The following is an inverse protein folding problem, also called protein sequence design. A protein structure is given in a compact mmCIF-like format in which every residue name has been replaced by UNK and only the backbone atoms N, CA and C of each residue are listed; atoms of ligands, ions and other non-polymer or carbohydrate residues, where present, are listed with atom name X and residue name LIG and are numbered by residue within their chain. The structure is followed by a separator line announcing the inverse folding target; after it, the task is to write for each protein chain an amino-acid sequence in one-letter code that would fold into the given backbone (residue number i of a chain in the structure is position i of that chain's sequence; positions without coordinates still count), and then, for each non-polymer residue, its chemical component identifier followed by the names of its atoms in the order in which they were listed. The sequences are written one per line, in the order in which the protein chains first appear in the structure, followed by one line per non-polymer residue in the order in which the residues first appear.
data_IF_584087877359
#
_entry.id   IF_584087877359
#
_cell.length_a   1.000
_cell.length_b   1.000
_cell.length_c   1.000
_cell.angle_alpha   90.00
_cell.angle_beta   90.00
_cell.angle_gamma   90.00
#
_symmetry.space_group_name_H-M   'P 1'
#
loop_
_entity.id
_entity.type
_entity.pdbx_description
1 polymer ?
#
# COMPACT_ATOMS: atom_id res chain seq x y z
N UNK A 1 -33.66 -7.74 -23.70
CA UNK A 1 -33.30 -6.60 -23.01
C UNK A 1 -33.88 -6.42 -21.79
N UNK A 2 -34.76 -6.96 -21.11
CA UNK A 2 -35.37 -6.61 -19.92
C UNK A 2 -34.54 -6.68 -18.51
N UNK A 3 -33.42 -7.97 -19.12
CA UNK A 3 -32.48 -8.54 -18.14
C UNK A 3 -31.39 -7.29 -17.82
N UNK A 4 -31.08 -6.54 -18.93
CA UNK A 4 -29.62 -6.03 -19.13
C UNK A 4 -29.95 -4.89 -18.24
N UNK A 5 -31.24 -4.32 -18.36
CA UNK A 5 -31.71 -3.18 -17.52
C UNK A 5 -31.65 -3.11 -15.92
N UNK A 6 -32.28 -4.34 -15.65
CA UNK A 6 -32.05 -4.55 -14.11
C UNK A 6 -30.98 -5.02 -13.35
N UNK A 7 -29.87 -5.53 -14.06
CA UNK A 7 -28.87 -5.91 -14.04
C UNK A 7 -28.16 -4.72 -13.63
N UNK A 8 -27.76 -3.73 -14.68
CA UNK A 8 -27.51 -2.32 -14.19
C UNK A 8 -28.43 -1.40 -13.41
N UNK A 9 -29.42 -1.21 -13.07
CA UNK A 9 -30.34 -0.73 -12.46
C UNK A 9 -29.57 -1.48 -11.18
N UNK A 10 -29.36 -2.54 -10.95
CA UNK A 10 -29.04 -3.06 -9.22
C UNK A 10 -26.51 -2.94 -9.52
N UNK A 11 -26.61 -2.79 -10.13
CA UNK A 11 -25.15 -2.38 -9.95
C UNK A 11 -24.99 -0.41 -9.55
N UNK A 12 -26.12 0.48 -10.07
CA UNK A 12 -25.69 1.70 -9.53
C UNK A 12 -26.21 2.16 -7.99
N UNK A 13 -27.44 1.38 -7.61
CA UNK A 13 -27.48 0.74 -6.32
C UNK A 13 -26.40 0.39 -5.20
N UNK A 14 -25.87 -0.76 -5.52
CA UNK A 14 -24.46 -0.74 -4.75
C UNK A 14 -23.83 -0.28 -5.17
N UNK A 15 -23.22 0.82 -6.20
CA UNK A 15 -22.18 1.81 -5.93
C UNK A 15 -23.02 2.96 -5.39
N UNK A 16 -23.97 3.28 -5.01
CA UNK A 16 -24.70 4.67 -4.28
C UNK A 16 -24.63 4.25 -2.76
N UNK A 17 -24.40 2.60 -2.66
CA UNK A 17 -24.83 2.48 -1.03
C UNK A 17 -22.71 2.12 -0.62
N UNK A 18 -22.20 1.98 -1.28
CA UNK A 18 -21.01 2.42 -1.20
C UNK A 18 -20.29 3.24 -0.97
N UNK A 19 -20.49 4.80 -2.18
CA UNK A 19 -20.62 6.13 -1.99
C UNK A 19 -20.76 6.43 -0.37
N UNK A 20 -22.40 6.40 0.00
CA UNK A 20 -22.98 6.84 1.24
C UNK A 20 -22.07 5.73 2.33
N UNK A 21 -21.87 5.04 2.20
CA UNK A 21 -21.03 4.37 3.37
C UNK A 21 -19.57 5.24 3.68
N UNK A 22 -18.71 5.40 2.50
CA UNK A 22 -17.81 6.09 3.18
C UNK A 22 -17.56 7.63 2.66
N UNK A 23 -19.07 8.15 2.69
CA UNK A 23 -19.19 9.52 2.82
C UNK A 23 -18.95 10.27 1.74
N UNK A 24 -18.48 9.76 0.72
CA UNK A 24 -17.86 10.27 -0.92
C UNK A 24 -16.50 10.31 -0.97
N UNK A 25 -15.85 9.77 0.15
CA UNK A 25 -14.02 9.71 0.23
C UNK A 25 -13.78 8.43 -0.45
N UNK A 26 -12.33 8.70 -1.29
CA UNK A 26 -11.57 7.57 -1.44
C UNK A 26 -11.39 6.52 -0.44
N UNK A 27 -11.06 5.22 -0.84
CA UNK A 27 -10.61 4.24 0.11
C UNK A 27 -9.87 3.49 -0.40
N UNK A 28 -9.02 2.58 0.83
CA UNK A 28 -7.97 1.49 0.43
C UNK A 28 -8.60 0.23 0.94
N UNK A 29 -8.77 -1.13 0.34
CA UNK A 29 -9.47 -2.41 0.98
C UNK A 29 -7.97 -3.04 1.46
N UNK A 30 -8.16 -2.78 3.08
CA UNK A 30 -6.94 -3.49 3.50
C UNK A 30 -7.44 -4.99 4.08
N UNK A 31 -7.32 -6.25 3.63
CA UNK A 31 -7.21 -7.45 4.10
C UNK A 31 -7.34 -7.72 5.00
N UNK A 32 -8.43 -8.47 5.75
CA UNK A 32 -8.30 -9.14 7.18
C UNK A 32 -6.92 -10.09 7.50
N UNK A 33 -6.50 -10.99 6.64
CA UNK A 33 -5.55 -11.84 6.59
C UNK A 33 -4.07 -11.09 6.69
N UNK A 34 -3.62 -9.95 6.28
CA UNK A 34 -3.04 -8.88 6.76
C UNK A 34 -2.84 -8.76 7.97
N UNK A 35 -3.57 -8.07 8.28
CA UNK A 35 -3.60 -7.43 9.65
C UNK A 35 -3.72 -8.18 11.11
N UNK A 36 -4.43 -9.38 10.63
CA UNK A 36 -4.74 -10.30 11.75
C UNK A 36 -3.48 -11.36 11.65
N UNK A 37 -2.77 -11.79 10.80
CA UNK A 37 -1.22 -12.10 10.47
C UNK A 37 -0.61 -11.54 12.11
N UNK A 38 0.08 -13.06 12.69
CA UNK A 38 0.83 -12.99 13.12
C UNK A 38 2.41 -11.83 13.05
N UNK A 39 2.83 -12.29 11.78
CA UNK A 39 3.85 -10.99 11.35
C UNK A 39 3.42 -9.42 11.61
N UNK A 40 1.99 -9.49 10.74
CA UNK A 40 2.07 -7.86 11.26
C UNK A 40 1.59 -7.44 12.74
N UNK A 41 1.11 -7.94 13.45
CA UNK A 41 1.08 -8.15 14.86
C UNK A 41 2.59 -7.96 15.36
N UNK A 42 3.06 -8.59 15.23
CA UNK A 42 4.46 -8.56 15.79
C UNK A 42 5.50 -7.40 15.26
N UNK A 43 4.94 -6.13 14.41
CA UNK A 43 5.20 -4.99 14.23
C UNK A 43 5.46 -3.78 15.12
N UNK A 44 6.48 -3.46 14.95
CA UNK A 44 6.46 -1.88 15.96
C UNK A 44 5.28 -1.39 15.66
N UNK A 45 4.49 -0.29 16.83
CA UNK A 45 3.68 0.89 16.60
C UNK A 45 4.33 1.23 15.28
N UNK A 46 5.55 2.06 15.73
CA UNK A 46 6.04 2.96 14.34
C UNK A 46 5.98 2.36 12.88
N UNK A 47 6.12 0.25 13.03
CA UNK A 47 6.04 0.06 11.75
C UNK A 47 4.68 0.10 10.97
N UNK A 48 3.70 -0.54 12.07
CA UNK A 48 2.32 -0.41 12.18
C UNK A 48 1.36 1.50 11.31
N UNK A 49 2.36 2.07 11.91
CA UNK A 49 2.17 3.53 12.02
C UNK A 49 2.18 4.16 10.04
N UNK A 50 4.07 3.63 10.02
CA UNK A 50 4.39 4.08 8.42
C UNK A 50 3.12 3.02 7.68
N UNK A 51 3.17 1.80 7.77
CA UNK A 51 2.47 0.95 6.81
C UNK A 51 0.86 1.45 6.80
N UNK A 52 0.37 2.30 7.41
CA UNK A 52 -1.08 2.63 7.45
C UNK A 52 -0.95 3.93 6.37
N UNK A 53 0.03 4.55 6.81
CA UNK A 53 0.10 5.67 6.07
C UNK A 53 0.17 6.10 4.59
N UNK A 54 1.44 4.69 4.20
CA UNK A 54 1.52 4.32 2.81
C UNK A 54 0.14 3.53 2.22
N UNK A 55 -0.65 3.13 2.71
CA UNK A 55 -1.97 2.29 2.60
C UNK A 55 -2.89 3.64 2.63
N UNK A 56 -2.98 5.16 2.82
CA UNK A 56 -3.93 6.00 2.63
C UNK A 56 -3.31 6.78 1.56
N UNK A 57 -1.79 6.56 1.39
CA UNK A 57 -1.45 7.17 0.09
C UNK A 57 -1.63 6.37 -1.30
N UNK A 58 -1.94 5.04 -0.51
CA UNK A 58 -2.17 3.89 -2.23
C UNK A 58 -3.52 4.18 -2.92
N UNK A 59 -3.10 4.28 -4.05
CA UNK A 59 -4.62 5.06 -5.05
C UNK A 59 -5.21 3.62 -5.84
N UNK A 60 -4.50 2.48 -6.12
CA UNK A 60 -4.52 1.46 -6.72
C UNK A 60 -3.93 1.09 -8.10
N UNK A 61 -2.85 2.91 -8.39
CA UNK A 61 -2.65 3.15 -9.76
C UNK A 61 -1.03 3.12 -9.02
N UNK A 62 -0.63 3.42 -8.22
CA UNK A 62 0.71 3.98 -7.28
C UNK A 62 1.54 2.59 -6.91
N UNK A 63 1.09 1.81 -6.91
CA UNK A 63 1.86 0.87 -5.82
C UNK A 63 2.86 0.54 -6.77
N UNK A 64 3.97 0.22 -5.98
CA UNK A 64 5.42 0.89 -6.22
C UNK A 64 6.02 2.15 -6.80
N UNK A 65 5.19 3.17 -6.16
CA UNK A 65 5.49 4.77 -6.59
C UNK A 65 5.39 5.26 -5.24
N UNK A 66 4.89 4.47 -4.04
CA UNK A 66 4.60 5.08 -2.63
C UNK A 66 6.59 5.57 -2.01
N UNK A 67 6.29 6.85 -1.79
CA UNK A 67 7.75 7.76 -1.22
C UNK A 67 7.72 7.92 0.39
N UNK A 68 8.71 7.82 1.07
CA UNK A 68 8.54 7.62 2.02
C UNK A 68 9.76 8.73 2.80
N UNK A 69 9.78 9.92 2.33
CA UNK A 69 11.41 10.90 2.65
C UNK A 69 11.66 11.90 3.74
N UNK A 70 12.39 11.30 3.89
CA UNK A 70 13.41 11.17 5.47
C UNK A 70 13.10 12.66 6.02
N UNK A 71 13.20 13.60 5.19
CA UNK A 71 12.63 15.18 5.02
C UNK A 71 11.54 15.48 5.76
N UNK A 72 10.44 14.40 5.25
CA UNK A 72 9.13 15.04 5.44
C UNK A 72 8.77 13.80 6.70
N UNK A 73 9.68 13.53 7.79
CA UNK A 73 9.40 12.45 8.23
C UNK A 73 8.29 12.66 9.43
N UNK A 74 8.55 14.27 9.97
CA UNK A 74 7.83 14.55 10.90
C UNK A 74 6.51 14.93 10.66
N UNK A 75 6.42 15.91 9.28
CA UNK A 75 5.11 16.12 8.50
C UNK A 75 4.44 15.64 8.62
N UNK A 76 4.58 13.92 7.47
CA UNK A 76 3.99 13.12 7.14
C UNK A 76 3.57 12.31 7.93
N UNK A 77 4.84 11.37 9.13
CA UNK A 77 4.38 10.13 10.03
C UNK A 77 4.57 10.47 11.43
N UNK A 78 5.01 12.00 11.50
CA UNK A 78 4.96 12.53 12.75
C UNK A 78 6.26 11.48 13.47
N UNK A 79 7.03 11.28 12.88
CA UNK A 79 8.43 10.28 13.19
C UNK A 79 9.58 11.06 13.39
N UNK A 80 10.67 11.11 14.19
CA UNK A 80 11.74 11.55 13.41
C UNK A 80 12.20 10.67 12.37
N UNK A 81 13.40 11.38 11.93
CA UNK A 81 14.09 10.48 10.22
C UNK A 81 14.23 8.89 10.52
N UNK A 82 15.25 9.28 12.04
CA UNK A 82 15.92 7.95 12.01
C UNK A 82 14.74 7.07 12.40
N UNK A 83 13.52 7.10 13.24
CA UNK A 83 12.21 6.59 13.60
C UNK A 83 11.48 5.91 12.29
N UNK A 84 11.32 6.81 11.10
CA UNK A 84 11.02 6.38 10.17
C UNK A 84 11.38 5.66 9.51
N UNK A 85 13.32 5.62 9.13
CA UNK A 85 13.94 4.60 8.87
C UNK A 85 13.83 3.39 9.65
N UNK A 86 13.93 3.30 10.66
CA UNK A 86 13.81 2.02 11.36
C UNK A 86 12.59 1.38 11.21
N UNK A 87 11.35 2.20 11.25
CA UNK A 87 9.96 1.42 10.72
C UNK A 87 10.28 0.95 9.21
N UNK A 88 10.63 1.37 8.35
CA UNK A 88 10.21 1.64 6.78
C UNK A 88 11.50 0.28 6.93
N UNK A 89 12.93 -0.03 7.05
CA UNK A 89 13.87 -1.37 7.01
C UNK A 89 13.01 -2.89 8.00
N UNK A 90 12.24 -2.39 9.04
CA UNK A 90 11.22 -3.50 9.86
C UNK A 90 10.33 -4.09 8.76
N UNK A 91 9.62 -3.05 7.99
CA UNK A 91 8.43 -3.50 6.95
C UNK A 91 9.24 -4.59 6.02
N UNK A 92 10.33 -3.50 5.90
CA UNK A 92 10.77 -4.36 4.06
C UNK A 92 11.27 -5.67 4.52
N UNK A 93 12.06 -6.08 6.08
CA UNK A 93 12.61 -7.41 6.50
C UNK A 93 11.34 -8.20 6.90
N UNK A 94 10.18 -7.89 7.53
CA UNK A 94 9.04 -8.67 7.78
C UNK A 94 8.22 -9.08 6.53
N UNK A 95 8.84 -8.40 5.08
CA UNK A 95 7.89 -8.82 4.04
C UNK A 95 6.70 -8.10 3.28
N UNK A 96 6.48 -7.02 4.33
CA UNK A 96 5.58 -5.91 3.75
C UNK A 96 5.75 -4.66 3.49
N UNK A 97 6.56 -4.16 3.13
CA UNK A 97 7.19 -3.48 1.48
C UNK A 97 8.08 -4.31 0.65
N UNK A 98 7.95 -3.70 -0.74
CA UNK A 98 8.91 -4.19 -1.27
C UNK A 98 9.73 -2.83 -1.84
N UNK A 99 11.03 -2.55 -1.45
CA UNK A 99 11.71 -1.23 -2.49
C UNK A 99 11.53 -1.80 -4.15
N UNK A 100 10.84 -0.85 -4.49
CA UNK A 100 10.73 -0.89 -6.32
C UNK A 100 11.92 0.33 -6.81
N UNK A 101 12.52 1.42 -5.53
CA UNK A 101 13.55 2.33 -6.39
C UNK A 101 14.57 2.14 -5.16
N UNK A 102 15.76 1.82 -5.28
CA UNK A 102 16.45 2.50 -4.28
C UNK A 102 16.93 4.19 -4.60
N UNK A 103 16.49 4.73 -3.75
CA UNK A 103 16.72 6.26 -3.65
C UNK A 103 18.30 6.38 -3.90
N UNK A 104 18.63 7.87 -3.67
CA UNK A 104 20.33 8.19 -3.84
C UNK A 104 20.12 9.67 -3.25
N UNK A 105 21.50 9.84 -3.39
CA UNK A 105 21.59 11.60 -3.30
C UNK A 105 20.63 12.27 -3.82
N UNK A 106 20.08 12.58 -3.17
CA UNK A 106 18.89 14.38 -3.35
C UNK A 106 17.48 13.54 -3.47
N UNK A 107 17.13 11.92 -3.69
CA UNK A 107 16.04 11.29 -4.42
C UNK A 107 15.63 9.76 -2.96
N UNK A 108 14.22 10.37 -2.60
CA UNK A 108 13.64 9.24 -1.79
C UNK A 108 13.68 8.28 -2.48
N UNK A 109 13.97 6.96 -1.95
CA UNK A 109 13.54 5.38 -2.33
C UNK A 109 11.83 5.84 -2.33
N UNK A 110 11.45 4.86 -3.47
CA UNK A 110 10.05 4.20 -3.52
C UNK A 110 9.92 3.04 -3.54
N UNK A 111 8.73 2.26 -2.54
CA UNK A 111 8.07 1.50 -2.54
C UNK A 111 7.30 0.93 -2.85
N UNK A 112 6.82 -0.68 -2.99
CA UNK A 112 5.23 -1.47 -3.05
C UNK A 112 4.56 -1.95 -1.53
N UNK A 113 3.69 -1.73 -1.10
CA UNK A 113 2.78 -2.81 -0.46
C UNK A 113 2.64 -4.27 -0.87
N UNK A 114 3.26 -5.22 -0.77
CA UNK A 114 3.27 -6.23 -0.83
C UNK A 114 1.77 -7.82 -0.62
N UNK A 115 0.94 -6.50 -0.09
CA UNK A 115 -0.17 -7.17 -0.29
C UNK A 115 -1.23 -6.80 -0.77
N UNK A 116 -0.72 -5.53 -1.94
CA UNK A 116 -1.40 -5.19 -3.20
C UNK A 116 -0.64 -5.66 -4.58
N UNK A 117 -1.21 -5.58 -5.87
CA UNK A 117 -0.59 -5.84 -6.85
C UNK A 117 0.35 -4.87 -6.80
N UNK A 118 1.30 -5.04 -7.74
CA UNK A 118 2.58 -4.01 -8.38
C UNK A 118 1.72 -3.65 -9.71
N UNK A 119 1.73 -2.03 -9.86
CA UNK A 119 1.32 -1.21 -10.75
C UNK A 119 2.99 -1.17 -11.93
N UNK A 120 2.19 -1.20 -13.38
CA UNK A 120 2.97 -1.01 -14.32
C UNK A 120 3.77 0.77 -13.94
N UNK A 121 4.40 0.62 -13.58
CA UNK A 121 5.41 2.26 -13.69
C UNK A 121 6.15 2.83 -14.21
N UNK A 122 5.70 3.37 -15.92
CA UNK A 122 6.74 3.96 -16.58
C UNK A 122 7.40 4.90 -16.46
N UNK A 123 7.48 5.60 -15.30
CA UNK A 123 8.33 6.63 -14.78
C UNK A 123 9.65 6.90 -14.82
N UNK A 124 10.84 6.29 -15.26
CA UNK A 124 12.19 6.17 -15.19
C UNK A 124 12.32 5.15 -15.95
N UNK A 125 12.33 4.40 -17.02
CA UNK A 125 13.41 4.05 -18.09
C UNK A 125 13.50 2.35 -17.59
N UNK A 126 13.34 2.19 -16.08
CA UNK A 126 13.12 0.88 -15.42
C UNK A 126 12.06 -0.25 -15.28
N UNK A 127 11.91 -0.60 -16.24
CA UNK A 127 10.51 -1.72 -16.09
C UNK A 127 10.35 -2.44 -14.96
N UNK A 128 9.34 -2.31 -14.08
CA UNK A 128 8.86 -2.78 -13.00
C UNK A 128 8.04 -3.84 -13.99
N UNK A 129 8.15 -4.95 -13.39
CA UNK A 129 7.55 -6.04 -13.75
C UNK A 129 5.91 -6.20 -13.12
N UNK A 130 4.96 -5.62 -13.95
CA UNK A 130 3.75 -5.80 -13.54
C UNK A 130 3.15 -7.46 -12.63
N UNK A 131 2.49 -7.08 -11.32
CA UNK A 131 2.25 -8.39 -10.54
C UNK A 131 0.49 -8.36 -10.45
N UNK A 132 0.22 -9.09 -11.39
CA UNK A 132 -1.46 -8.92 -11.26
C UNK A 132 -1.90 -9.44 -10.12
N UNK A 133 -1.06 -10.52 -9.12
CA UNK A 133 -1.28 -10.69 -8.18
C UNK A 133 -0.70 -9.80 -6.81
N UNK A 134 -1.20 -9.79 -5.57
CA UNK A 134 -0.44 -9.54 -4.13
C UNK A 134 0.92 -10.27 -4.16
N UNK A 135 1.99 -10.11 -3.90
CA UNK A 135 3.05 -10.59 -3.77
C UNK A 135 3.04 -11.54 -2.07
N UNK A 136 2.54 -11.16 -1.07
CA UNK A 136 2.60 -11.58 -0.02
C UNK A 136 3.79 -12.11 0.67
N UNK A 137 4.91 -11.23 0.39
CA UNK A 137 6.30 -11.71 0.97
C UNK A 137 6.32 -12.01 2.20
N UNK A 138 5.37 -11.36 3.18
CA UNK A 138 5.04 -10.92 4.66
C UNK A 138 4.94 -12.69 5.06
N UNK A 139 4.57 -13.70 3.67
CA UNK A 139 3.83 -15.13 4.45
C UNK A 139 5.49 -16.37 4.12
N UNK A 140 6.46 -15.37 3.34
CA UNK A 140 7.34 -16.51 3.17
C UNK A 140 8.33 -15.95 4.44
N UNK A 141 7.99 -15.73 5.37
CA UNK A 141 9.36 -15.52 6.70
C UNK A 141 9.60 -16.57 7.38
N UNK A 142 8.92 -17.58 7.29
CA UNK A 142 8.56 -18.46 8.05
C UNK A 142 9.21 -19.76 7.79
N UNK A 143 9.93 -19.89 6.12
CA UNK A 143 10.57 -21.22 5.75
C UNK A 143 11.82 -21.53 5.91
#
# INVERSE_FOLDING_TARGET
MADYAKVKGRQGKKRKQLEQAVNGNTWTALRHDVVKSPEFINLSLSAKWVFIRLVADYDRKNNGDLSAPQNKAKEIFNLSSRGLKVALDELISAGFLEVTRIGGKNHCSLYALTCYPINNIQKTGLALIEKHKPTDNWKTTNS
#
